data_IF_686987457682
#
_entry.id   IF_686987457682
#
_cell.length_a   1.000
_cell.length_b   1.000
_cell.length_c   1.000
_cell.angle_alpha   90.00
_cell.angle_beta   90.00
_cell.angle_gamma   90.00
#
_symmetry.space_group_name_H-M   'P 1'
#
loop_
_entity.id
_entity.type
_entity.pdbx_description
1 polymer ?
#
# COMPACT_ATOMS: atom_id res chain seq x y z
N UNK A 1 -32.56 6.15 -21.44
CA UNK A 1 -31.59 6.92 -20.86
C UNK A 1 -31.16 5.92 -19.42
N UNK A 2 -30.31 5.35 -18.99
CA UNK A 2 -30.14 4.53 -18.36
C UNK A 2 -29.44 5.45 -17.04
N UNK A 3 -30.29 5.40 -16.09
CA UNK A 3 -29.77 6.37 -15.17
C UNK A 3 -29.88 5.38 -13.39
N UNK A 4 -28.59 5.52 -13.27
CA UNK A 4 -28.13 4.70 -12.04
C UNK A 4 -28.51 5.61 -10.49
N UNK A 5 -28.98 5.57 -9.73
CA UNK A 5 -28.75 5.82 -8.54
C UNK A 5 -27.44 5.43 -7.63
N UNK A 6 -26.36 6.31 -6.96
CA UNK A 6 -25.41 6.29 -6.01
C UNK A 6 -25.79 6.80 -4.59
N UNK A 7 -26.02 5.81 -3.74
CA UNK A 7 -26.25 6.12 -2.66
C UNK A 7 -25.07 5.84 -1.47
N UNK A 8 -24.51 7.00 -0.84
CA UNK A 8 -23.16 6.35 -0.27
C UNK A 8 -23.77 7.06 1.68
N UNK A 9 -23.32 6.29 2.11
CA UNK A 9 -22.82 6.85 3.67
C UNK A 9 -21.79 7.84 3.62
N UNK A 10 -21.79 8.83 4.35
CA UNK A 10 -20.92 9.72 4.70
C UNK A 10 -21.29 10.71 6.35
N UNK A 11 -20.14 10.94 6.81
CA UNK A 11 -20.47 11.69 7.58
C UNK A 11 -20.82 13.19 7.45
N UNK A 12 -22.05 13.42 8.66
CA UNK A 12 -22.61 14.57 8.41
C UNK A 12 -21.44 16.33 8.26
N UNK A 13 -20.81 16.08 8.42
CA UNK A 13 -19.60 17.16 8.60
C UNK A 13 -19.30 17.34 7.10
N UNK A 14 -18.36 16.38 6.93
CA UNK A 14 -17.92 16.02 5.44
C UNK A 14 -18.82 16.29 4.43
N UNK A 15 -20.16 16.05 4.70
CA UNK A 15 -20.76 16.21 3.25
C UNK A 15 -21.20 18.15 3.28
N UNK A 16 -21.86 18.92 4.72
CA UNK A 16 -21.63 19.91 4.50
C UNK A 16 -20.50 20.38 3.83
N UNK A 17 -19.68 20.03 4.31
CA UNK A 17 -18.02 20.66 4.02
C UNK A 17 -17.64 20.85 2.01
N UNK A 18 -17.91 19.28 1.84
CA UNK A 18 -18.05 19.32 0.43
C UNK A 18 -19.14 20.20 -0.17
N UNK A 19 -20.22 20.69 0.23
CA UNK A 19 -21.07 21.37 -0.51
C UNK A 19 -20.89 22.77 -0.59
N UNK A 20 -19.85 23.22 0.95
CA UNK A 20 -19.74 24.69 1.02
C UNK A 20 -18.71 24.66 -0.46
N UNK A 21 -17.55 23.61 -0.18
CA UNK A 21 -16.71 23.83 -1.53
C UNK A 21 -17.34 23.98 -2.39
N UNK A 22 -18.42 23.07 -3.21
CA UNK A 22 -19.06 22.97 -4.18
C UNK A 22 -19.57 24.25 -4.74
N UNK A 23 -20.13 24.78 -3.47
CA UNK A 23 -20.65 25.88 -4.15
C UNK A 23 -19.90 27.29 -4.42
N UNK A 24 -18.81 27.10 -3.35
CA UNK A 24 -17.66 28.64 -3.54
C UNK A 24 -17.12 28.05 -5.04
N UNK A 25 -17.40 26.86 -5.63
CA UNK A 25 -16.78 26.46 -7.17
C UNK A 25 -17.73 26.77 -8.07
N UNK A 26 -19.17 27.01 -8.04
CA UNK A 26 -20.15 26.70 -8.60
C UNK A 26 -20.71 25.84 -9.00
N UNK A 27 -20.52 24.92 -8.55
CA UNK A 27 -21.01 23.36 -8.43
C UNK A 27 -21.93 22.91 -7.80
N UNK A 28 -22.66 21.72 -8.06
CA UNK A 28 -23.22 21.14 -7.13
C UNK A 28 -22.54 19.79 -6.73
N UNK A 29 -22.83 19.55 -5.41
CA UNK A 29 -21.50 18.66 -4.83
C UNK A 29 -22.25 17.18 -5.85
N UNK A 30 -23.45 17.14 -6.53
CA UNK A 30 -23.35 15.65 -7.36
C UNK A 30 -22.78 15.62 -8.65
N UNK A 31 -22.76 17.50 -9.38
CA UNK A 31 -21.67 17.57 -10.70
C UNK A 31 -20.52 17.34 -10.21
N UNK A 32 -19.84 17.45 -9.12
CA UNK A 32 -18.57 17.18 -8.89
C UNK A 32 -18.43 15.57 -8.54
N UNK A 33 -19.18 15.02 -8.14
CA UNK A 33 -19.31 13.68 -8.40
C UNK A 33 -19.03 12.84 -9.19
N UNK A 34 -20.11 13.31 -10.17
CA UNK A 34 -20.23 12.97 -11.80
C UNK A 34 -18.55 13.43 -12.32
N UNK A 35 -18.36 14.33 -12.17
CA UNK A 35 -17.13 14.75 -12.45
C UNK A 35 -15.81 13.59 -12.62
N UNK A 36 -15.94 13.48 -11.09
CA UNK A 36 -14.75 12.62 -10.71
C UNK A 36 -14.61 11.26 -11.12
N UNK A 37 -16.08 10.43 -11.00
CA UNK A 37 -16.16 9.24 -11.39
C UNK A 37 -15.92 9.49 -12.86
N UNK A 38 -16.14 10.47 -13.93
CA UNK A 38 -16.00 10.82 -15.25
C UNK A 38 -14.21 10.20 -15.95
N UNK A 39 -13.73 11.37 -14.61
CA UNK A 39 -12.45 11.30 -14.39
C UNK A 39 -11.31 10.30 -13.84
N UNK A 40 -12.06 9.37 -12.91
CA UNK A 40 -11.75 7.55 -12.67
C UNK A 40 -11.75 7.36 -13.85
N UNK A 41 -12.64 6.86 -14.62
CA UNK A 41 -12.85 6.08 -15.67
C UNK A 41 -11.57 6.66 -16.93
N UNK A 42 -12.17 8.05 -17.04
CA UNK A 42 -11.20 8.23 -18.19
C UNK A 42 -9.28 8.08 -18.21
N UNK A 43 -8.85 8.77 -16.43
CA UNK A 43 -7.21 8.32 -16.36
C UNK A 43 -7.17 7.24 -15.95
N UNK A 44 -7.98 6.48 -15.50
CA UNK A 44 -7.65 4.98 -14.58
C UNK A 44 -7.01 5.49 -13.00
N UNK A 45 -6.62 6.62 -12.69
CA UNK A 45 -6.06 7.05 -11.33
C UNK A 45 -6.99 8.51 -10.56
N UNK A 46 -6.74 8.67 -9.40
CA UNK A 46 -7.12 9.34 -8.57
C UNK A 46 -6.67 10.43 -8.67
N UNK A 47 -7.26 11.77 -8.92
CA UNK A 47 -6.85 12.76 -8.97
C UNK A 47 -6.09 13.45 -7.52
N UNK A 48 -5.69 12.54 -7.18
CA UNK A 48 -4.79 13.45 -6.32
C UNK A 48 -3.26 13.95 -6.17
N UNK A 49 -3.09 15.44 -6.25
CA UNK A 49 -1.36 15.20 -6.50
C UNK A 49 -1.52 15.42 -4.51
N UNK A 50 -0.94 13.74 -4.31
CA UNK A 50 -0.34 13.59 -3.15
C UNK A 50 1.08 14.66 -3.38
N UNK A 51 1.64 15.68 -2.40
CA UNK A 51 2.86 16.43 -2.33
C UNK A 51 4.06 14.95 -1.92
N UNK A 52 4.66 15.21 -2.64
CA UNK A 52 5.71 13.55 -2.57
C UNK A 52 6.57 14.13 -1.64
N UNK A 53 6.20 14.29 -0.36
CA UNK A 53 7.16 14.68 0.95
C UNK A 53 7.61 13.18 1.16
N UNK A 54 8.98 12.78 0.95
CA UNK A 54 9.80 11.73 0.98
C UNK A 54 10.24 11.19 2.67
N UNK A 55 9.35 10.18 3.01
CA UNK A 55 9.63 9.62 3.69
C UNK A 55 10.92 9.00 4.76
N UNK A 56 10.70 9.46 5.72
CA UNK A 56 11.83 9.41 6.75
C UNK A 56 13.21 8.74 6.18
N UNK A 57 12.77 7.44 6.00
CA UNK A 57 13.51 6.56 5.03
C UNK A 57 14.48 6.85 3.96
N UNK A 58 13.26 7.11 3.41
CA UNK A 58 13.90 7.69 2.19
C UNK A 58 14.82 9.07 1.81
N UNK A 59 13.95 10.12 2.55
CA UNK A 59 14.94 11.10 2.92
C UNK A 59 16.72 11.04 3.26
N UNK A 60 16.54 9.81 4.02
CA UNK A 60 18.26 8.92 4.72
C UNK A 60 18.79 8.60 3.78
N UNK A 61 18.20 7.80 2.93
CA UNK A 61 18.69 6.87 1.65
C UNK A 61 19.19 8.01 0.76
N UNK A 62 18.59 9.22 0.09
CA UNK A 62 18.83 10.23 -1.19
C UNK A 62 19.96 11.40 0.32
N UNK A 63 19.96 11.40 1.48
CA UNK A 63 20.91 12.22 1.65
C UNK A 63 22.55 11.39 1.83
N UNK A 64 22.13 9.66 1.83
CA UNK A 64 23.70 9.23 1.68
C UNK A 64 24.36 8.93 0.27
N UNK A 65 23.12 8.80 -0.54
CA UNK A 65 23.70 9.16 -2.19
C UNK A 65 24.46 10.01 -2.25
N UNK A 66 24.09 11.33 -2.05
CA UNK A 66 24.30 12.51 -2.23
C UNK A 66 25.64 12.71 -1.71
N UNK A 67 26.30 12.27 0.07
CA UNK A 67 27.24 12.40 0.32
C UNK A 67 28.25 11.08 -0.60
N UNK A 68 28.03 10.18 -0.74
CA UNK A 68 28.47 8.97 -1.38
C UNK A 68 29.21 9.56 -3.07
N UNK A 69 28.16 10.29 -3.32
CA UNK A 69 28.54 10.85 -5.13
C UNK A 69 29.64 12.02 -4.88
N UNK A 70 29.41 12.94 -3.90
CA UNK A 70 30.20 14.04 -3.74
C UNK A 70 31.92 13.74 -3.04
N UNK A 71 31.87 12.65 -2.15
CA UNK A 71 32.84 11.75 -1.71
C UNK A 71 33.76 10.51 -2.80
N UNK A 72 32.89 10.69 -4.07
CA UNK A 72 33.57 9.53 -5.16
C UNK A 72 33.43 7.91 -4.58
N UNK A 73 33.01 7.88 -3.55
CA UNK A 73 32.76 6.08 -2.99
C UNK A 73 31.93 5.37 -3.53
N UNK A 74 32.14 5.06 -4.79
CA UNK A 74 31.08 4.66 -5.65
C UNK A 74 31.01 3.11 -5.82
N UNK A 75 31.23 2.93 -4.43
CA UNK A 75 31.91 0.80 -4.29
C UNK A 75 30.75 -0.21 -4.60
N UNK A 76 29.29 0.69 -3.73
CA UNK A 76 28.06 -0.22 -4.01
C UNK A 76 27.33 -0.07 -4.74
N UNK A 77 27.64 1.24 -5.60
CA UNK A 77 26.82 1.15 -7.04
C UNK A 77 27.08 0.00 -8.39
N UNK A 78 26.85 0.05 -8.94
CA UNK A 78 26.29 -0.98 -9.85
C UNK A 78 26.40 0.03 -11.49
N UNK A 79 27.25 0.35 -12.15
CA UNK A 79 27.33 0.75 -12.78
C UNK A 79 27.01 -0.34 -14.58
N UNK A 80 25.37 0.19 -15.00
CA UNK A 80 25.54 -0.95 -16.06
C UNK A 80 26.13 -0.61 -17.66
N UNK A 81 26.22 -0.61 -18.78
CA UNK A 81 26.79 -0.52 -19.59
C UNK A 81 25.66 -0.11 -20.84
N UNK A 82 24.89 -0.98 -20.94
CA UNK A 82 23.44 -1.09 -21.85
C UNK A 82 22.59 -1.53 -20.56
N UNK A 83 21.42 -1.42 -21.16
CA UNK A 83 19.50 -1.34 -20.97
C UNK A 83 20.09 -2.73 -20.61
N UNK A 84 20.63 -4.06 -21.59
CA UNK A 84 20.06 -5.14 -21.20
C UNK A 84 20.69 -5.76 -20.31
N UNK A 85 21.81 -5.46 -19.18
CA UNK A 85 22.72 -5.68 -18.61
C UNK A 85 21.82 -5.85 -17.12
N UNK A 86 21.55 -3.92 -16.94
CA UNK A 86 20.54 -3.25 -16.03
C UNK A 86 19.31 -4.32 -16.00
N UNK A 87 19.02 -4.50 -17.01
CA UNK A 87 17.13 -5.23 -16.93
C UNK A 87 17.80 -6.89 -16.28
N UNK A 88 18.56 -7.57 -16.53
CA UNK A 88 19.15 -9.12 -16.13
C UNK A 88 19.89 -8.73 -14.88
N UNK A 89 20.31 -7.95 -14.60
CA UNK A 89 20.49 -7.43 -13.33
C UNK A 89 19.31 -7.58 -12.11
N UNK A 90 18.44 -6.80 -12.49
CA UNK A 90 17.42 -6.21 -11.62
C UNK A 90 16.52 -8.00 -11.50
N UNK A 91 16.16 -8.46 -12.65
CA UNK A 91 15.65 -9.49 -12.45
C UNK A 91 16.25 -10.60 -11.72
N UNK A 92 17.25 -11.09 -11.49
CA UNK A 92 18.47 -11.43 -10.73
C UNK A 92 17.91 -11.14 -9.51
N UNK A 93 17.91 -10.12 -9.03
CA UNK A 93 17.86 -9.53 -7.88
C UNK A 93 16.67 -9.71 -7.26
N UNK A 94 15.58 -9.94 -8.09
CA UNK A 94 14.17 -9.82 -7.68
C UNK A 94 14.04 -11.63 -7.79
N UNK A 95 14.52 -12.06 -8.47
CA UNK A 95 14.67 -14.10 -8.05
C UNK A 95 14.98 -14.13 -6.92
N UNK A 96 16.35 -13.97 -6.46
CA UNK A 96 17.24 -13.66 -5.09
C UNK A 96 16.32 -13.63 -3.78
N UNK A 97 15.54 -12.23 -3.92
CA UNK A 97 14.32 -11.51 -3.13
C UNK A 97 13.35 -12.40 -2.60
N UNK A 98 13.29 -13.13 -3.75
CA UNK A 98 11.47 -13.65 -3.58
C UNK A 98 11.79 -15.14 -2.76
N UNK A 99 13.33 -15.77 -3.52
CA UNK A 99 13.83 -16.98 -2.13
C UNK A 99 14.17 -16.91 -1.28
N UNK A 100 14.51 -15.43 -0.39
CA UNK A 100 14.82 -15.03 0.56
C UNK A 100 13.09 -14.86 1.35
N UNK A 101 12.28 -14.78 0.96
CA UNK A 101 10.62 -14.56 1.81
C UNK A 101 10.43 -15.97 1.51
N UNK A 102 10.44 -17.16 0.70
CA UNK A 102 9.93 -18.22 0.61
C UNK A 102 10.63 -19.26 1.43
N UNK A 103 11.99 -18.64 1.77
CA UNK A 103 12.74 -19.83 2.91
C UNK A 103 11.68 -18.97 4.13
N UNK A 104 11.76 -17.76 4.83
CA UNK A 104 11.19 -17.29 5.94
C UNK A 104 9.86 -17.82 6.07
N UNK A 105 8.75 -17.99 4.75
CA UNK A 105 7.74 -18.20 5.70
C UNK A 105 7.56 -20.33 5.49
N UNK A 106 8.74 -20.92 5.39
CA UNK A 106 8.82 -21.96 5.75
C UNK A 106 9.30 -22.28 6.98
N UNK A 107 10.02 -21.66 7.28
CA UNK A 107 10.55 -21.41 9.00
C UNK A 107 9.46 -20.90 10.14
N UNK A 108 8.52 -20.13 9.70
CA UNK A 108 7.55 -19.85 10.57
C UNK A 108 6.47 -20.94 10.73
N UNK A 109 6.05 -21.34 10.10
CA UNK A 109 5.15 -22.57 10.15
C UNK A 109 5.18 -24.16 10.40
N UNK A 110 7.03 -23.87 11.37
CA UNK A 110 7.27 -25.46 11.99
C UNK A 110 7.34 -25.31 13.14
N UNK A 111 7.77 -24.13 13.61
CA UNK A 111 7.65 -23.42 14.92
C UNK A 111 6.48 -23.47 15.42
N UNK A 112 5.19 -23.85 14.89
CA UNK A 112 3.93 -23.71 15.71
C UNK A 112 3.04 -24.64 16.17
N UNK A 113 3.98 -25.91 15.99
CA UNK A 113 3.34 -27.42 16.88
C UNK A 113 3.68 -27.82 17.64
N UNK A 114 3.84 -26.98 18.78
CA UNK A 114 4.37 -27.44 20.01
C UNK A 114 3.93 -26.80 21.38
N UNK A 115 2.63 -26.53 21.63
CA UNK A 115 2.26 -26.18 23.18
C UNK A 115 0.63 -25.99 22.97
N UNK A 116 0.14 -26.94 22.66
CA UNK A 116 -1.62 -27.24 23.22
C UNK A 116 -1.54 -27.65 24.46
N UNK A 117 -0.63 -26.77 25.75
CA UNK A 117 -1.14 -26.97 27.21
C UNK A 117 -2.42 -26.73 27.85
N UNK A 118 -3.79 -27.09 27.28
CA UNK A 118 -5.02 -27.61 28.01
C UNK A 118 -5.30 -29.18 27.41
N UNK A 119 -4.97 -29.74 28.89
CA UNK A 119 -5.92 -31.33 28.85
C UNK A 119 -7.17 -30.91 28.83
N UNK A 120 -7.73 -31.74 27.64
CA UNK A 120 -9.30 -31.79 27.57
C UNK A 120 -9.51 -32.65 28.05
N UNK A 121 -10.17 -32.08 29.40
CA UNK A 121 -11.63 -33.65 30.11
C UNK A 121 -12.57 -32.72 29.58
N UNK A 122 -13.22 -33.97 28.92
CA UNK A 122 -14.17 -34.37 28.64
C UNK A 122 -15.44 -35.17 30.21
N UNK A 123 -16.24 -35.69 29.75
CA UNK A 123 -17.14 -36.13 30.70
C UNK A 123 -18.06 -35.60 31.83
N UNK A 124 -18.98 -34.97 32.03
CA UNK A 124 -20.25 -35.50 32.07
C UNK A 124 -20.95 -36.15 33.53
N UNK A 125 -22.47 -35.52 34.09
CA UNK A 125 -22.97 -35.73 34.73
C UNK A 125 -22.25 -36.42 36.12
N UNK A 126 -23.28 -35.55 37.15
CA UNK A 126 -24.36 -36.22 37.95
C UNK A 126 -25.36 -34.97 38.63
N UNK A 127 -26.13 -35.26 38.80
CA UNK A 127 -27.63 -34.65 39.37
C UNK A 127 -27.41 -34.22 40.95
N UNK A 128 -29.11 -33.70 41.28
CA UNK A 128 -29.14 -33.90 42.32
C UNK A 128 -29.07 -32.54 43.74
N UNK A 129 -29.71 -32.03 44.28
CA UNK A 129 -31.14 -31.57 44.60
C UNK A 129 -31.55 -30.09 44.31
#
# INVERSE_FOLDING_TARGET
>A
MDNAVLQIRISKKLKKQSMIVAENLGFTASTLIKLFLAHLVAKRKIPFIIEEIPNAKFAKELDQIEKEEKSGDMRNYVKFANMDEAIAYMKEYVKKSNRRRRAKKSISTKTRRRSSIYPKTSVQETATI
#
